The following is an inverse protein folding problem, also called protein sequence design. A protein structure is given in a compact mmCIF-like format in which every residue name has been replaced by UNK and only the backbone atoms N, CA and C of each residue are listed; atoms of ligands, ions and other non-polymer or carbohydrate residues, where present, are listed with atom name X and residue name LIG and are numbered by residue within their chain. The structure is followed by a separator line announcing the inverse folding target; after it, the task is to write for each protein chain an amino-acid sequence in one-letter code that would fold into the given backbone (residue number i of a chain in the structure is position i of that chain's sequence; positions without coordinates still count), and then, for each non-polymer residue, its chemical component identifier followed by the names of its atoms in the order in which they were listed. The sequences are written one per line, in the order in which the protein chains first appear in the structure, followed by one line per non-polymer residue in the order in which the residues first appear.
data_IF_530426582810
#
_entry.id   IF_530426582810
#
_cell.length_a   1.000
_cell.length_b   1.000
_cell.length_c   1.000
_cell.angle_alpha   90.00
_cell.angle_beta   90.00
_cell.angle_gamma   90.00
#
_symmetry.space_group_name_H-M   'P 1'
#
loop_
_entity.id
_entity.type
_entity.pdbx_description
1 polymer ?
#
# COMPACT_ATOMS: atom_id res chain seq x y z
N UNK A 1 33.37 -6.61 3.03
CA UNK A 1 32.31 -6.55 2.13
C UNK A 1 31.01 -6.63 3.18
N UNK A 2 30.52 -5.32 3.43
CA UNK A 2 29.26 -5.73 4.66
C UNK A 2 28.02 -5.71 3.76
N UNK A 3 27.52 -6.99 4.22
CA UNK A 3 26.35 -6.66 4.02
C UNK A 3 25.50 -6.69 5.29
N UNK A 4 23.88 -5.86 4.72
CA UNK A 4 22.91 -5.51 5.49
C UNK A 4 22.54 -6.73 6.12
N UNK A 5 22.10 -6.70 7.91
CA UNK A 5 21.91 -7.24 8.27
C UNK A 5 20.11 -7.66 7.68
N UNK A 6 19.78 -9.33 7.72
CA UNK A 6 18.32 -9.48 7.32
C UNK A 6 17.84 -8.87 8.65
N UNK A 7 16.70 -8.32 8.09
CA UNK A 7 15.63 -8.35 8.91
C UNK A 7 15.25 -9.23 9.76
N UNK A 8 14.67 -9.73 11.37
CA UNK A 8 14.26 -10.16 11.66
C UNK A 8 12.86 -11.38 10.72
N UNK A 9 12.25 -10.45 10.10
CA UNK A 9 10.94 -11.44 9.46
C UNK A 9 11.42 -11.78 8.12
N UNK A 10 12.94 -11.55 7.78
CA UNK A 10 13.48 -12.39 6.58
C UNK A 10 14.11 -13.50 6.79
N UNK A 11 13.98 -14.11 8.42
CA UNK A 11 14.16 -15.61 8.69
C UNK A 11 13.53 -16.06 9.37
N UNK A 12 12.26 -15.36 9.56
CA UNK A 12 11.12 -15.63 10.12
C UNK A 12 10.67 -17.25 9.29
N UNK A 13 10.03 -18.33 9.85
CA UNK A 13 9.12 -19.01 9.41
C UNK A 13 7.72 -18.55 8.93
N UNK A 14 7.53 -19.68 7.78
CA UNK A 14 6.21 -19.44 6.63
C UNK A 14 5.07 -18.88 7.78
N UNK A 15 4.84 -19.64 9.02
CA UNK A 15 4.21 -19.47 9.50
C UNK A 15 3.84 -18.00 9.99
N UNK A 16 4.98 -18.05 10.71
CA UNK A 16 5.24 -16.03 11.43
C UNK A 16 5.23 -15.05 10.51
N UNK A 17 5.52 -15.75 9.10
CA UNK A 17 5.35 -14.69 8.29
C UNK A 17 4.22 -14.39 7.81
N UNK A 18 3.19 -15.23 7.68
CA UNK A 18 1.73 -15.32 7.20
C UNK A 18 0.86 -14.58 8.49
N UNK A 19 1.50 -14.45 9.44
CA UNK A 19 0.68 -13.83 10.62
C UNK A 19 1.02 -12.95 10.50
N UNK A 20 1.84 -12.24 10.65
CA UNK A 20 2.91 -10.07 9.74
C UNK A 20 1.92 -10.51 8.94
N UNK A 21 2.11 -10.57 8.04
CA UNK A 21 1.35 -10.31 6.70
C UNK A 21 -0.18 -9.96 7.03
N UNK A 22 -0.83 -11.17 7.61
CA UNK A 22 -2.39 -10.57 8.28
C UNK A 22 -2.32 -9.66 8.94
N UNK A 23 -1.43 -8.98 9.80
CA UNK A 23 -1.40 -8.69 10.63
C UNK A 23 -1.27 -7.24 10.13
N UNK A 24 -0.61 -6.83 8.85
CA UNK A 24 -0.21 -5.73 8.32
C UNK A 24 -1.24 -5.25 7.18
N UNK A 25 -2.01 -6.34 6.78
CA UNK A 25 -2.76 -6.24 5.82
C UNK A 25 -4.16 -5.85 6.83
N UNK A 26 -4.52 -6.40 7.91
CA UNK A 26 -5.45 -5.82 8.64
C UNK A 26 -5.52 -4.24 9.00
N UNK A 27 -4.44 -4.38 9.35
CA UNK A 27 -3.65 -2.25 9.49
C UNK A 27 -3.82 -1.49 7.74
N UNK A 28 -3.72 -2.10 7.24
CA UNK A 28 -3.42 -1.19 5.69
C UNK A 28 -5.04 -1.08 5.48
N UNK A 29 -6.14 -2.01 5.49
CA UNK A 29 -7.52 -2.23 5.40
C UNK A 29 -8.16 -0.99 6.15
N UNK A 30 -8.18 -1.11 7.67
CA UNK A 30 -8.54 -0.34 8.38
C UNK A 30 -8.08 0.85 8.13
N UNK A 31 -7.15 0.99 7.76
CA UNK A 31 -6.36 2.76 7.35
C UNK A 31 -6.63 3.21 6.32
N UNK A 32 -6.81 1.92 5.56
CA UNK A 32 -7.73 2.78 3.97
C UNK A 32 -9.14 2.76 3.98
N UNK A 33 -9.71 2.48 4.42
CA UNK A 33 -11.00 2.53 5.04
C UNK A 33 -11.50 3.69 5.93
N UNK A 34 -10.49 3.87 6.71
CA UNK A 34 -11.38 5.52 8.08
C UNK A 34 -10.46 6.49 7.10
N UNK A 35 -9.57 6.70 5.94
CA UNK A 35 -8.61 7.44 5.67
C UNK A 35 -9.24 8.33 4.41
N UNK A 36 -9.82 7.15 3.27
CA UNK A 36 -9.84 7.46 1.89
C UNK A 36 -11.37 6.96 1.49
N UNK A 37 -11.85 8.37 1.25
CA UNK A 37 -13.42 8.14 0.93
C UNK A 37 -13.50 7.06 -0.05
N UNK A 38 -12.33 7.30 -1.44
CA UNK A 38 -12.97 5.94 -2.13
C UNK A 38 -13.05 4.91 -2.04
N UNK A 39 -11.94 4.23 -1.27
CA UNK A 39 -11.69 2.81 -0.43
C UNK A 39 -12.77 2.63 -0.08
N UNK A 40 -13.49 3.57 1.21
CA UNK A 40 -14.97 3.36 2.13
C UNK A 40 -15.52 2.67 1.04
N UNK A 41 -15.82 3.43 -0.13
CA UNK A 41 -17.07 3.88 -1.23
C UNK A 41 -16.71 2.12 -1.88
N UNK A 42 -15.89 2.09 -1.83
CA UNK A 42 -15.22 0.48 -2.85
C UNK A 42 -15.99 -0.56 -1.67
N UNK A 43 -15.27 -1.02 -0.57
CA UNK A 43 -15.76 -1.47 0.52
C UNK A 43 -17.01 -1.75 0.69
N UNK A 44 -17.64 -0.76 1.02
CA UNK A 44 -19.24 -0.63 1.14
C UNK A 44 -20.12 -0.99 0.08
N UNK A 45 -19.98 -0.30 -1.30
CA UNK A 45 -19.90 -1.34 -2.37
C UNK A 45 -20.32 -2.86 -2.44
N UNK A 46 -18.48 -2.85 -2.05
CA UNK A 46 -18.82 -4.65 -2.31
C UNK A 46 -19.10 -5.25 -1.21
N UNK A 47 -20.14 -4.81 0.00
CA UNK A 47 -20.57 -5.18 1.33
C UNK A 47 -19.45 -5.93 2.06
N UNK A 48 -18.04 -5.36 1.85
CA UNK A 48 -16.81 -5.85 2.95
C UNK A 48 -16.58 -4.82 3.90
N UNK A 49 -16.03 -5.04 5.23
CA UNK A 49 -15.46 -4.09 6.17
C UNK A 49 -14.14 -4.91 6.47
N UNK A 50 -13.04 -4.51 6.61
CA UNK A 50 -11.56 -4.16 6.98
C UNK A 50 -11.85 -5.33 8.21
N UNK A 51 -12.41 -5.78 9.27
CA UNK A 51 -13.41 -7.00 9.59
C UNK A 51 -13.61 -8.42 9.74
N UNK A 52 -14.20 -8.10 7.93
CA UNK A 52 -13.89 -8.84 7.62
C UNK A 52 -12.87 -9.86 6.96
N UNK A 53 -11.95 -9.23 7.17
CA UNK A 53 -10.22 -9.82 7.09
C UNK A 53 -9.81 -10.69 8.09
N UNK A 54 -10.28 -12.12 8.07
CA UNK A 54 -9.93 -13.03 9.56
C UNK A 54 -8.58 -13.65 9.39
N UNK A 55 -8.64 -13.92 8.05
CA UNK A 55 -7.42 -15.15 7.65
C UNK A 55 -6.91 -14.31 6.36
N UNK A 56 -5.85 -14.58 5.73
CA UNK A 56 -5.23 -13.94 4.42
C UNK A 56 -6.38 -14.20 2.81
N UNK A 57 -7.26 -15.79 3.25
CA UNK A 57 -7.65 -15.76 2.16
C UNK A 57 -8.88 -15.26 2.21
N UNK A 58 -9.38 -14.34 3.31
CA UNK A 58 -10.05 -13.59 3.15
C UNK A 58 -10.43 -11.82 2.32
N UNK A 59 -8.57 -11.92 1.78
CA UNK A 59 -8.62 -10.92 0.73
C UNK A 59 -9.34 -11.35 -0.59
N UNK A 60 -9.45 -12.36 -0.68
CA UNK A 60 -10.42 -12.25 -1.93
C UNK A 60 -12.05 -11.86 -2.39
N UNK A 61 -12.24 -11.22 -0.95
CA UNK A 61 -13.79 -10.93 -0.59
C UNK A 61 -13.68 -8.95 -0.67
N UNK A 62 -12.53 -8.65 -0.99
CA UNK A 62 -11.84 -7.31 -1.10
C UNK A 62 -12.23 -6.71 -3.02
N UNK A 63 -12.22 -5.44 -3.17
CA UNK A 63 -12.33 -5.27 -4.46
C UNK A 63 -10.86 -4.62 -4.95
N UNK A 64 -10.33 -5.06 -6.18
CA UNK A 64 -9.21 -4.49 -6.79
C UNK A 64 -8.92 -3.29 -6.60
N UNK A 65 -7.79 -2.26 -7.03
CA UNK A 65 -7.76 -0.87 -7.19
C UNK A 65 -7.05 -1.69 -8.60
N UNK A 66 -7.37 -0.17 -9.33
CA UNK A 66 -6.78 -0.38 -10.47
C UNK A 66 -6.61 1.09 -11.31
N UNK A 67 -5.71 1.25 -12.83
CA UNK A 67 -5.34 2.26 -13.23
C UNK A 67 -6.47 3.53 -13.11
N UNK A 68 -7.45 3.00 -13.98
CA UNK A 68 -8.57 3.95 -13.62
C UNK A 68 -8.74 4.25 -12.46
N UNK A 69 -8.61 3.54 -11.56
CA UNK A 69 -9.23 4.05 -10.20
C UNK A 69 -8.26 5.76 -9.73
N UNK A 70 -7.14 5.22 -9.89
CA UNK A 70 -5.99 6.22 -9.97
C UNK A 70 -6.28 7.28 -10.43
N UNK A 71 -6.60 7.19 -11.87
CA UNK A 71 -6.95 8.24 -12.94
C UNK A 71 -8.18 8.80 -12.53
N UNK A 72 -9.57 7.77 -12.26
CA UNK A 72 -10.55 8.80 -12.25
C UNK A 72 -10.86 9.95 -10.66
N UNK A 73 -9.45 9.47 -9.60
CA UNK A 73 -9.60 10.47 -8.95
C UNK A 73 -7.64 11.07 -8.50
N UNK A 74 -7.70 11.55 -9.82
CA UNK A 74 -6.35 12.28 -10.08
C UNK A 74 -6.60 13.54 -9.43
N UNK A 75 -5.14 14.05 -8.45
CA UNK A 75 -4.63 14.00 -8.22
C UNK A 75 -3.99 12.85 -6.93
N UNK A 76 -4.89 13.26 -5.79
CA UNK A 76 -4.74 12.88 -4.55
C UNK A 76 -6.05 12.27 -4.27
N UNK A 77 -6.86 11.89 -4.49
CA UNK A 77 -8.08 11.45 -4.17
C UNK A 77 -7.85 10.19 -3.75
N UNK A 78 -6.72 9.16 -3.84
CA UNK A 78 -6.75 7.79 -3.34
C UNK A 78 -5.73 8.22 -1.99
N UNK A 79 -5.74 9.02 -2.08
CA UNK A 79 -4.57 9.62 -0.51
C UNK A 79 -5.45 9.25 0.90
N UNK A 80 -4.36 7.94 1.41
CA UNK A 80 -5.01 7.89 2.81
C UNK A 80 -4.67 8.63 4.08
N UNK A 81 -3.43 9.96 3.89
CA UNK A 81 -2.95 10.59 4.53
C UNK A 81 -3.34 12.01 4.33
N UNK A 82 -3.42 13.16 5.19
CA UNK A 82 -2.81 14.42 4.95
C UNK A 82 -2.28 14.75 3.76
N UNK A 83 -1.95 15.43 2.79
CA UNK A 83 -1.48 16.03 1.96
C UNK A 83 0.06 16.62 2.94
N UNK A 84 -0.15 16.91 3.51
CA UNK A 84 1.08 17.76 4.72
C UNK A 84 1.86 16.63 5.22
N UNK A 85 1.67 15.29 5.02
CA UNK A 85 2.39 14.07 5.25
C UNK A 85 2.98 13.41 4.22
N UNK A 86 2.47 14.09 2.60
CA UNK A 86 2.92 13.15 1.41
C UNK A 86 4.52 13.86 0.98
N UNK A 87 5.57 13.59 1.41
CA UNK A 87 6.73 14.12 1.03
C UNK A 87 7.48 14.21 -0.10
N UNK A 88 7.10 13.39 -1.40
CA UNK A 88 7.33 13.13 -2.55
C UNK A 88 5.96 12.36 -3.08
N UNK A 89 5.93 12.92 -4.85
CA UNK A 89 4.42 12.77 -5.24
C UNK A 89 5.41 12.02 -6.42
N UNK A 90 5.09 11.14 -7.14
CA UNK A 90 5.54 10.36 -8.64
C UNK A 90 4.22 10.08 -9.04
N UNK A 91 4.36 10.57 -10.61
CA UNK A 91 3.38 10.33 -11.83
C UNK A 91 4.12 9.67 -12.97
N UNK A 92 3.12 8.82 -13.29
CA UNK A 92 3.44 7.99 -14.52
C UNK A 92 3.26 8.74 -15.58
N UNK A 93 3.88 9.16 -16.73
CA UNK A 93 3.48 9.41 -18.49
C UNK A 93 2.72 8.58 -18.66
N UNK A 94 1.36 8.65 -18.37
CA UNK A 94 0.14 7.60 -19.22
C UNK A 94 0.72 8.78 -20.86
N UNK A 95 0.16 7.40 -21.80
CA UNK A 95 -0.38 7.79 -23.19
C UNK A 95 -1.48 7.80 -23.63
N UNK A 96 -2.34 7.65 -22.56
CA UNK A 96 -3.97 7.65 -22.78
C UNK A 96 -4.55 8.96 -21.99
N UNK A 97 -4.39 10.07 -21.80
CA UNK A 97 -5.16 10.74 -20.73
C UNK A 97 -4.09 11.20 -19.59
N UNK A 98 -4.88 11.59 -18.66
CA UNK A 98 -4.29 11.51 -17.04
C UNK A 98 -3.37 10.85 -16.45
N UNK A 99 -2.12 11.20 -16.14
CA UNK A 99 -1.26 10.28 -15.42
C UNK A 99 -1.78 9.31 -14.07
N UNK A 100 -1.27 8.73 -13.72
CA UNK A 100 -1.57 7.84 -12.59
C UNK A 100 -0.28 8.52 -11.38
N UNK A 101 -0.88 9.34 -10.32
CA UNK A 101 -0.46 10.20 -9.40
C UNK A 101 -0.55 9.00 -8.25
N UNK A 102 0.61 8.32 -7.46
CA UNK A 102 1.44 8.10 -6.14
C UNK A 102 1.82 9.26 -4.97
N UNK A 103 1.67 8.78 -3.97
CA UNK A 103 2.19 9.59 -2.94
C UNK A 103 2.77 9.24 -1.79
N UNK A 104 3.90 9.47 -1.35
CA UNK A 104 4.84 8.54 -0.47
C UNK A 104 5.22 9.27 0.77
N UNK A 105 5.04 8.80 1.92
CA UNK A 105 5.23 9.53 3.33
C UNK A 105 6.79 9.19 3.66
N UNK A 106 6.67 9.99 4.87
CA UNK A 106 8.53 9.54 5.34
C UNK A 106 8.85 8.39 5.31
N UNK A 107 7.92 7.49 6.08
CA UNK A 107 8.00 6.46 5.87
C UNK A 107 8.33 5.35 4.93
N UNK A 108 7.35 5.60 3.73
CA UNK A 108 7.20 5.16 2.80
C UNK A 108 8.90 5.22 1.95
N UNK A 109 9.69 6.77 2.00
CA UNK A 109 10.48 6.71 1.49
C UNK A 109 11.67 6.11 1.86
N UNK A 110 11.75 5.99 3.62
CA UNK A 110 12.92 5.25 4.00
C UNK A 110 12.52 3.68 3.48
N UNK A 111 11.73 2.93 3.68
CA UNK A 111 11.60 1.56 2.86
C UNK A 111 12.41 1.83 1.92
N UNK A 112 11.80 2.25 0.80
CA UNK A 112 12.06 2.09 -0.58
C UNK A 112 13.61 2.75 -0.81
N UNK A 113 14.27 3.23 -0.20
CA UNK A 113 15.70 3.97 0.13
C UNK A 113 16.36 2.42 0.90
N UNK A 114 15.93 2.39 1.42
CA UNK A 114 16.42 0.58 2.08
C UNK A 114 16.79 -0.31 0.96
N UNK A 115 15.61 -0.47 0.05
CA UNK A 115 15.49 -1.26 -0.98
C UNK A 115 16.41 -1.15 -1.86
N UNK A 116 16.26 0.25 -2.73
CA UNK A 116 17.59 0.50 -3.47
C UNK A 116 18.75 0.79 -2.69
N UNK A 117 19.37 0.49 -1.76
CA UNK A 117 20.40 0.35 -1.41
C UNK A 117 20.95 -1.05 -1.38
N UNK A 118 19.92 -1.98 -1.34
CA UNK A 118 20.67 -3.35 -1.56
C UNK A 118 20.61 -3.87 -3.15
N UNK A 119 20.04 -3.06 -3.71
CA UNK A 119 19.96 -3.23 -5.49
C UNK A 119 20.46 -2.59 -6.10
N UNK A 120 21.22 -1.32 -5.75
CA UNK A 120 21.75 -0.55 -6.64
C UNK A 120 23.53 -0.76 -6.41
N UNK A 121 23.84 -2.15 -5.79
CA UNK A 121 25.53 -2.55 -5.49
C UNK A 121 25.85 -3.07 -6.63
N UNK A 122 26.03 -2.65 -7.40
CA UNK A 122 26.66 -3.29 -8.80
C UNK A 122 27.82 -3.36 -8.85
#
# INVERSE_FOLDING_TARGET
MSQLPLEPIEKASVDELRALQLKRLRATLQHAYANSPVYRAKFDAAGVHPDDLRTLADLAKFPFTTKADLRDNYPFGLFAVPREQVVRVHASSGTTGKPTVVGYTQRDIRSEERRVGKECRL
#
